data_IF_043280158839
#
_entry.id   IF_043280158839
#
_cell.length_a   1.000
_cell.length_b   1.000
_cell.length_c   1.000
_cell.angle_alpha   90.00
_cell.angle_beta   90.00
_cell.angle_gamma   90.00
#
_symmetry.space_group_name_H-M   'P 1'
#
loop_
_entity.id
_entity.type
_entity.pdbx_description
1 polymer ?
2 non-polymer ?
3 non-polymer ?
4 non-polymer ?
5 water ?
#
# COMPACT_ATOMS: atom_id res chain seq x y z
N UNK A 18 -10.19 20.78 -4.14
CA UNK A 18 -9.88 22.08 -4.86
C UNK A 18 -8.46 22.56 -4.50
N UNK A 19 -7.56 21.59 -4.23
CA UNK A 19 -6.11 21.76 -3.99
C UNK A 19 -5.34 21.12 -5.14
N UNK A 20 -4.58 21.93 -5.89
CA UNK A 20 -3.93 21.56 -7.17
C UNK A 20 -2.43 21.54 -6.94
N UNK A 21 -1.83 20.48 -7.45
CA UNK A 21 -0.38 20.23 -7.45
C UNK A 21 -0.04 19.81 -8.88
N UNK A 22 0.96 20.42 -9.48
CA UNK A 22 1.35 20.11 -10.88
C UNK A 22 2.12 18.77 -10.92
N UNK A 23 3.15 18.60 -10.08
CA UNK A 23 4.05 17.41 -10.18
C UNK A 23 3.45 16.20 -9.46
N UNK A 24 3.87 14.95 -9.84
CA UNK A 24 3.25 13.72 -9.28
C UNK A 24 3.48 13.53 -7.77
N UNK A 25 4.61 14.01 -7.27
CA UNK A 25 4.92 14.09 -5.83
C UNK A 25 5.49 15.45 -5.43
N UNK A 26 5.03 16.00 -4.30
CA UNK A 26 5.78 17.05 -3.56
C UNK A 26 6.42 16.42 -2.33
N UNK A 27 7.70 16.67 -2.15
CA UNK A 27 8.46 16.24 -0.97
C UNK A 27 8.80 17.46 -0.12
N UNK A 28 8.50 17.41 1.18
CA UNK A 28 8.75 18.54 2.11
C UNK A 28 9.46 18.00 3.35
N UNK A 29 10.66 18.49 3.63
CA UNK A 29 11.39 18.15 4.87
C UNK A 29 10.65 18.79 6.05
N UNK A 30 10.54 18.05 7.14
CA UNK A 30 9.94 18.55 8.41
C UNK A 30 11.05 19.33 9.18
N UNK A 31 10.75 19.88 10.35
CA UNK A 31 11.78 20.63 11.14
C UNK A 31 12.92 19.69 11.52
N UNK A 32 12.59 18.43 11.77
CA UNK A 32 13.65 17.39 11.81
C UNK A 32 13.75 16.89 10.37
N UNK A 33 14.81 17.28 9.64
CA UNK A 33 14.75 17.30 8.18
C UNK A 33 14.83 15.90 7.56
N UNK A 34 15.22 14.89 8.34
CA UNK A 34 15.24 13.50 7.83
C UNK A 34 13.79 12.96 7.68
N UNK A 35 12.83 13.55 8.36
CA UNK A 35 11.40 13.19 8.31
C UNK A 35 10.79 13.95 7.12
N UNK A 36 10.10 13.25 6.21
CA UNK A 36 9.69 13.85 4.90
C UNK A 36 8.21 13.62 4.70
N UNK A 37 7.49 14.71 4.51
CA UNK A 37 6.05 14.72 4.18
C UNK A 37 5.91 14.64 2.66
N UNK A 38 5.15 13.66 2.17
CA UNK A 38 4.96 13.42 0.71
C UNK A 38 3.50 13.68 0.35
N UNK A 39 3.30 14.50 -0.67
CA UNK A 39 1.95 14.83 -1.18
C UNK A 39 1.87 14.28 -2.59
N UNK A 40 1.13 13.17 -2.80
CA UNK A 40 1.00 12.61 -4.14
C UNK A 40 -0.10 13.35 -4.91
N UNK A 41 -0.08 13.24 -6.23
CA UNK A 41 -1.13 13.85 -7.09
C UNK A 41 -2.32 12.92 -7.26
N UNK A 42 -3.53 13.47 -7.12
CA UNK A 42 -4.82 12.77 -7.30
C UNK A 42 -5.35 13.09 -8.69
N UNK A 43 -5.50 12.09 -9.56
CA UNK A 43 -6.05 12.24 -10.91
C UNK A 43 -7.53 11.86 -10.84
N UNK A 44 -8.42 12.82 -10.92
CA UNK A 44 -9.89 12.58 -10.81
C UNK A 44 -10.43 12.33 -12.23
N UNK A 45 -11.48 11.51 -12.32
CA UNK A 45 -12.25 11.31 -13.58
C UNK A 45 -13.64 10.78 -13.20
N UNK A 46 -14.40 10.39 -14.22
CA UNK A 46 -15.81 9.95 -14.07
C UNK A 46 -15.85 8.70 -13.21
N UNK A 47 -14.84 7.82 -13.34
CA UNK A 47 -14.75 6.56 -12.56
C UNK A 47 -14.49 6.83 -11.08
N UNK A 48 -13.66 7.84 -10.77
CA UNK A 48 -13.25 8.12 -9.37
C UNK A 48 -11.90 8.77 -9.33
N UNK A 49 -10.89 8.12 -8.75
CA UNK A 49 -9.49 8.61 -8.85
C UNK A 49 -8.45 7.51 -9.03
N UNK A 50 -7.25 7.98 -9.40
CA UNK A 50 -5.97 7.25 -9.43
C UNK A 50 -4.87 8.09 -8.76
N UNK A 51 -4.11 7.47 -7.86
CA UNK A 51 -2.91 8.05 -7.18
C UNK A 51 -1.74 7.06 -7.32
N UNK A 52 -0.59 7.51 -7.81
CA UNK A 52 0.71 6.87 -7.60
C UNK A 52 1.14 7.19 -6.18
N UNK A 53 1.25 6.20 -5.28
CA UNK A 53 1.51 6.42 -3.84
C UNK A 53 2.99 6.21 -3.52
N UNK A 54 3.71 5.55 -4.41
CA UNK A 54 5.15 5.30 -4.23
C UNK A 54 5.78 5.06 -5.59
N UNK A 55 6.98 5.58 -5.75
CA UNK A 55 7.74 5.42 -7.01
C UNK A 55 9.22 5.53 -6.64
N UNK A 56 9.93 4.43 -6.77
CA UNK A 56 11.27 4.31 -6.22
C UNK A 56 12.16 5.41 -6.77
N UNK A 57 12.18 5.55 -8.09
CA UNK A 57 13.08 6.51 -8.76
C UNK A 57 12.93 7.89 -8.10
N UNK A 58 11.72 8.41 -8.00
CA UNK A 58 11.42 9.74 -7.46
C UNK A 58 11.78 9.77 -5.98
N UNK A 59 11.46 8.73 -5.25
CA UNK A 59 11.68 8.75 -3.78
C UNK A 59 13.20 8.78 -3.52
N UNK A 60 13.98 8.01 -4.26
CA UNK A 60 15.44 7.89 -4.03
C UNK A 60 16.12 9.23 -4.34
N UNK A 61 15.60 9.97 -5.32
CA UNK A 61 16.14 11.32 -5.65
C UNK A 61 15.83 12.31 -4.53
N UNK A 62 14.84 12.05 -3.68
CA UNK A 62 14.45 13.00 -2.62
C UNK A 62 14.81 12.46 -1.23
N UNK A 63 15.82 11.60 -1.11
CA UNK A 63 16.39 11.20 0.19
C UNK A 63 15.84 9.90 0.77
N UNK A 64 14.82 9.30 0.17
CA UNK A 64 14.11 8.12 0.74
C UNK A 64 14.67 6.84 0.13
N UNK A 65 15.52 6.17 0.90
CA UNK A 65 16.37 5.05 0.44
C UNK A 65 15.94 3.78 1.14
N UNK A 66 16.57 2.69 0.73
CA UNK A 66 16.31 1.38 1.35
C UNK A 66 15.16 0.67 0.65
N UNK A 67 15.29 -0.64 0.62
CA UNK A 67 14.32 -1.61 0.06
C UNK A 67 13.17 -1.76 1.05
N UNK A 68 11.94 -1.65 0.60
CA UNK A 68 10.73 -1.92 1.41
C UNK A 68 10.45 -3.41 1.41
N UNK A 69 10.70 -4.06 2.55
CA UNK A 69 10.64 -5.53 2.67
C UNK A 69 9.31 -5.98 3.27
N UNK A 70 8.49 -5.10 3.84
CA UNK A 70 7.24 -5.53 4.49
C UNK A 70 6.23 -4.39 4.49
N UNK A 71 4.99 -4.72 4.17
CA UNK A 71 3.86 -3.80 4.19
C UNK A 71 2.90 -4.29 5.26
N UNK A 72 2.27 -3.36 5.98
CA UNK A 72 1.32 -3.64 7.08
C UNK A 72 0.08 -2.78 6.92
N UNK A 73 -1.02 -3.25 7.50
CA UNK A 73 -2.34 -2.60 7.42
C UNK A 73 -2.98 -2.74 8.78
N UNK A 74 -3.38 -1.62 9.41
CA UNK A 74 -4.11 -1.64 10.71
C UNK A 74 -5.45 -0.98 10.50
N UNK A 75 -6.48 -1.59 11.06
CA UNK A 75 -7.81 -0.96 11.21
C UNK A 75 -7.98 -0.58 12.68
N UNK A 76 -8.43 0.65 12.88
CA UNK A 76 -8.75 1.22 14.21
C UNK A 76 -10.20 1.69 14.15
N UNK A 77 -11.10 1.02 14.87
CA UNK A 77 -12.57 1.19 14.66
C UNK A 77 -13.02 2.52 15.28
N UNK A 78 -12.52 2.88 16.46
CA UNK A 78 -13.01 4.05 17.23
C UNK A 78 -11.99 5.19 17.30
N UNK A 79 -12.47 6.43 17.24
CA UNK A 79 -11.68 7.64 17.57
C UNK A 79 -11.07 7.40 18.94
N UNK A 80 -9.80 7.77 19.13
CA UNK A 80 -9.11 7.71 20.41
C UNK A 80 -8.23 6.51 20.55
N UNK A 81 -8.30 5.55 19.61
CA UNK A 81 -7.26 4.48 19.54
C UNK A 81 -5.95 5.23 19.39
N UNK A 82 -4.97 4.89 20.21
CA UNK A 82 -3.61 5.43 20.12
C UNK A 82 -2.68 4.23 20.08
N UNK A 83 -1.81 4.20 19.08
CA UNK A 83 -0.77 3.17 18.98
C UNK A 83 0.58 3.86 18.94
N UNK A 84 1.52 3.32 19.66
CA UNK A 84 2.88 3.84 19.78
C UNK A 84 3.26 3.96 21.25
N UNK A 85 4.46 4.46 21.50
CA UNK A 85 5.44 4.80 20.49
C UNK A 85 6.32 3.57 20.21
N UNK A 86 6.57 3.26 18.94
CA UNK A 86 7.19 1.98 18.50
C UNK A 86 8.43 2.19 17.66
N UNK A 87 9.39 1.30 17.88
CA UNK A 87 10.61 1.15 17.08
C UNK A 87 11.14 -0.26 17.30
N UNK A 88 12.00 -0.70 16.41
CA UNK A 88 12.77 -1.97 16.54
C UNK A 88 14.23 -1.59 16.77
N UNK A 89 14.87 -2.25 17.73
CA UNK A 89 16.32 -2.12 17.97
C UNK A 89 17.12 -2.48 16.73
N UNK A 90 18.26 -1.83 16.55
CA UNK A 90 19.28 -2.21 15.55
C UNK A 90 19.67 -3.67 15.84
N UNK A 91 19.94 -4.52 14.83
CA UNK A 91 19.97 -4.11 13.42
C UNK A 91 18.64 -4.26 12.65
N UNK A 92 17.50 -4.20 13.34
CA UNK A 92 16.15 -4.44 12.77
C UNK A 92 15.35 -3.14 12.65
N UNK A 93 16.01 -1.98 12.68
CA UNK A 93 15.33 -0.66 12.67
C UNK A 93 14.52 -0.57 11.37
N UNK A 94 13.26 -0.14 11.46
CA UNK A 94 12.42 0.01 10.27
C UNK A 94 12.27 1.50 9.93
N UNK A 95 12.65 1.87 8.73
CA UNK A 95 12.12 3.08 8.08
C UNK A 95 10.70 2.79 7.65
N UNK A 96 9.81 3.74 7.78
CA UNK A 96 8.38 3.53 7.51
C UNK A 96 7.84 4.63 6.59
N UNK A 97 7.06 4.24 5.57
CA UNK A 97 6.27 5.16 4.72
C UNK A 97 4.80 4.97 5.08
N UNK A 98 4.22 5.96 5.74
CA UNK A 98 2.91 5.85 6.41
C UNK A 98 1.87 6.68 5.66
N UNK A 99 0.70 6.10 5.46
CA UNK A 99 -0.45 6.77 4.83
C UNK A 99 -1.75 6.26 5.45
N UNK A 100 -2.83 7.00 5.24
CA UNK A 100 -4.18 6.65 5.71
C UNK A 100 -5.11 6.61 4.51
N UNK A 101 -5.64 5.44 4.23
CA UNK A 101 -6.48 5.22 3.02
C UNK A 101 -7.94 5.52 3.37
N UNK A 102 -8.32 5.30 4.62
CA UNK A 102 -9.65 5.69 5.15
C UNK A 102 -9.47 6.22 6.58
N UNK A 103 -10.12 7.35 6.85
CA UNK A 103 -10.09 7.99 8.16
C UNK A 103 -8.97 9.00 8.25
N UNK A 104 -8.46 9.17 9.46
CA UNK A 104 -7.56 10.30 9.81
C UNK A 104 -6.80 9.93 11.06
N UNK A 105 -5.52 10.25 11.06
CA UNK A 105 -4.70 10.14 12.29
C UNK A 105 -3.90 11.42 12.47
N UNK A 106 -3.60 11.70 13.73
CA UNK A 106 -2.50 12.57 14.16
C UNK A 106 -1.28 11.67 14.24
N UNK A 107 -0.32 11.85 13.33
CA UNK A 107 0.84 10.95 13.16
C UNK A 107 2.09 11.59 13.74
N UNK A 108 2.88 10.84 14.47
CA UNK A 108 4.05 11.41 15.19
C UNK A 108 5.30 10.60 14.88
N UNK A 109 6.38 11.31 14.59
CA UNK A 109 7.75 10.78 14.49
C UNK A 109 8.62 11.39 15.60
N UNK A 110 9.28 10.55 16.38
CA UNK A 110 10.17 10.92 17.50
C UNK A 110 11.58 10.48 17.14
N UNK A 111 12.53 11.42 17.12
CA UNK A 111 13.96 11.15 16.89
C UNK A 111 14.52 10.45 18.12
N UNK A 112 14.83 9.16 17.99
CA UNK A 112 15.47 8.38 19.09
C UNK A 112 16.83 7.84 18.64
N UNK A 113 17.58 8.66 17.92
CA UNK A 113 18.99 8.41 17.50
C UNK A 113 19.95 9.06 18.51
N UNK A 114 20.67 8.25 19.28
CA UNK A 114 21.59 8.76 20.34
C UNK A 114 22.60 9.70 19.67
N UNK A 115 22.82 10.88 20.26
CA UNK A 115 23.81 11.92 19.83
C UNK A 115 23.16 12.82 18.77
N UNK A 116 21.89 12.65 18.47
CA UNK A 116 21.23 13.50 17.46
C UNK A 116 20.99 14.84 18.11
N UNK A 117 21.25 15.94 17.40
CA UNK A 117 20.91 17.27 17.92
C UNK A 117 19.40 17.41 18.21
N UNK A 118 18.56 16.51 17.69
CA UNK A 118 17.08 16.55 17.91
C UNK A 118 16.63 15.28 18.64
N UNK A 119 17.53 14.62 19.36
CA UNK A 119 17.17 13.45 20.20
C UNK A 119 16.01 13.83 21.12
N UNK A 120 14.95 13.02 21.13
CA UNK A 120 13.78 13.17 22.00
C UNK A 120 12.82 14.21 21.46
N UNK A 121 13.13 14.86 20.34
CA UNK A 121 12.17 15.81 19.71
C UNK A 121 11.24 15.04 18.75
N UNK A 122 10.15 15.65 18.36
CA UNK A 122 9.10 15.00 17.55
C UNK A 122 8.51 16.00 16.57
N UNK A 123 8.01 15.47 15.46
CA UNK A 123 7.17 16.24 14.52
C UNK A 123 5.90 15.44 14.29
N UNK A 124 4.83 16.13 13.93
CA UNK A 124 3.51 15.52 13.75
C UNK A 124 2.95 16.04 12.44
N UNK A 125 2.01 15.29 11.86
CA UNK A 125 1.25 15.74 10.69
C UNK A 125 -0.08 15.02 10.72
N UNK A 126 -1.07 15.57 10.08
CA UNK A 126 -2.40 14.93 9.99
C UNK A 126 -2.43 14.10 8.69
N UNK A 127 -2.49 12.77 8.81
CA UNK A 127 -2.58 11.92 7.59
C UNK A 127 -4.01 11.43 7.47
N UNK A 128 -4.62 11.61 6.32
CA UNK A 128 -6.06 11.31 6.16
C UNK A 128 -6.35 10.83 4.76
N UNK A 129 -7.52 10.22 4.59
CA UNK A 129 -8.13 9.89 3.29
C UNK A 129 -8.54 11.16 2.55
N UNK A 130 -8.70 12.30 3.24
CA UNK A 130 -8.97 13.60 2.56
C UNK A 130 -7.69 14.12 1.90
N UNK A 131 -6.56 14.18 2.61
CA UNK A 131 -5.33 14.78 2.05
C UNK A 131 -4.49 13.75 1.28
N UNK A 132 -4.60 12.46 1.59
CA UNK A 132 -3.77 11.38 1.00
C UNK A 132 -2.27 11.66 1.21
N UNK A 133 -1.92 12.42 2.23
CA UNK A 133 -0.52 12.70 2.58
C UNK A 133 0.14 11.42 3.11
N UNK A 134 1.46 11.34 2.97
CA UNK A 134 2.27 10.21 3.43
C UNK A 134 3.47 10.74 4.22
N UNK A 135 3.90 10.02 5.26
CA UNK A 135 5.06 10.45 6.07
C UNK A 135 6.14 9.40 6.00
N UNK A 136 7.34 9.84 5.64
CA UNK A 136 8.56 9.04 5.74
C UNK A 136 9.15 9.23 7.13
N UNK A 137 9.22 8.13 7.87
CA UNK A 137 9.80 8.05 9.23
C UNK A 137 11.03 7.16 9.15
N UNK A 138 12.25 7.75 9.09
CA UNK A 138 13.47 7.01 8.87
C UNK A 138 13.77 6.07 10.04
N UNK A 139 14.66 5.09 9.80
CA UNK A 139 15.13 4.22 10.87
C UNK A 139 15.78 5.13 11.93
N UNK A 140 15.67 4.78 13.20
CA UNK A 140 16.20 5.63 14.27
C UNK A 140 15.08 6.36 14.99
N UNK A 141 13.89 6.37 14.41
CA UNK A 141 12.74 7.10 14.95
C UNK A 141 11.70 6.13 15.47
N UNK A 142 10.91 6.62 16.41
CA UNK A 142 9.69 5.93 16.86
C UNK A 142 8.47 6.57 16.21
N UNK A 143 7.45 5.75 16.01
CA UNK A 143 6.17 6.12 15.38
C UNK A 143 5.05 6.02 16.41
N UNK A 144 4.16 6.98 16.40
CA UNK A 144 2.91 6.92 17.16
C UNK A 144 1.82 7.53 16.33
N UNK A 145 0.60 7.15 16.61
CA UNK A 145 -0.56 7.65 15.84
C UNK A 145 -1.74 7.71 16.78
N UNK A 146 -2.58 8.72 16.64
CA UNK A 146 -3.84 8.84 17.40
C UNK A 146 -4.95 8.90 16.39
N UNK A 147 -5.97 8.06 16.56
CA UNK A 147 -7.07 7.94 15.57
C UNK A 147 -8.09 9.05 15.84
N UNK A 148 -8.44 9.78 14.80
CA UNK A 148 -9.29 10.98 14.83
C UNK A 148 -10.62 10.72 14.13
N UNK A 149 -10.74 9.68 13.29
CA UNK A 149 -12.01 9.30 12.63
C UNK A 149 -12.21 7.80 12.84
N UNK A 150 -13.45 7.40 12.97
CA UNK A 150 -13.77 5.96 13.14
C UNK A 150 -13.36 5.21 11.86
N UNK A 151 -13.07 3.93 12.01
CA UNK A 151 -12.73 2.99 10.91
C UNK A 151 -11.53 3.52 10.12
N UNK A 152 -10.45 3.83 10.83
CA UNK A 152 -9.21 4.38 10.24
C UNK A 152 -8.32 3.21 9.82
N UNK A 153 -8.00 3.19 8.52
CA UNK A 153 -7.09 2.23 7.85
C UNK A 153 -5.75 2.90 7.59
N UNK A 154 -4.75 2.47 8.32
CA UNK A 154 -3.38 2.98 8.24
C UNK A 154 -2.58 1.92 7.52
N UNK A 155 -1.85 2.33 6.49
CA UNK A 155 -0.98 1.42 5.73
C UNK A 155 0.43 1.93 5.85
N UNK A 156 1.39 1.04 6.02
CA UNK A 156 2.80 1.45 5.98
C UNK A 156 3.71 0.35 5.46
N UNK A 157 4.69 0.81 4.71
CA UNK A 157 5.83 0.05 4.15
C UNK A 157 7.00 0.20 5.10
N UNK A 158 7.69 -0.90 5.40
CA UNK A 158 8.88 -1.00 6.28
C UNK A 158 10.13 -1.44 5.53
N UNK A 159 11.27 -0.84 5.83
CA UNK A 159 12.60 -1.18 5.26
C UNK A 159 13.25 -2.38 5.97
N UNK A 160 12.65 -2.91 7.00
CA UNK A 160 13.05 -4.18 7.64
C UNK A 160 11.81 -4.94 8.07
N UNK A 161 11.95 -6.26 8.10
CA UNK A 161 10.84 -7.17 8.40
C UNK A 161 10.61 -7.15 9.92
N UNK A 162 9.41 -7.47 10.32
CA UNK A 162 8.95 -7.59 11.72
C UNK A 162 9.87 -8.54 12.47
N UNK A 163 10.41 -8.09 13.60
CA UNK A 163 11.19 -8.94 14.55
C UNK A 163 10.64 -8.67 15.95
N UNK A 164 9.65 -9.42 16.44
CA UNK A 164 8.98 -9.07 17.69
C UNK A 164 9.94 -8.90 18.88
N UNK A 165 11.03 -9.67 18.94
CA UNK A 165 12.01 -9.64 20.07
C UNK A 165 12.69 -8.28 20.11
N UNK A 166 12.71 -7.57 18.99
CA UNK A 166 13.46 -6.31 18.85
C UNK A 166 12.53 -5.11 19.08
N UNK A 167 11.22 -5.34 19.18
CA UNK A 167 10.23 -4.26 19.38
C UNK A 167 10.39 -3.61 20.77
N UNK A 168 10.36 -2.28 20.84
CA UNK A 168 10.32 -1.54 22.13
C UNK A 168 9.18 -0.53 22.10
N UNK A 169 8.73 -0.13 23.29
CA UNK A 169 7.42 0.54 23.54
C UNK A 169 7.65 1.70 24.51
N UNK A 170 7.42 2.94 24.09
CA UNK A 170 7.56 4.14 24.95
C UNK A 170 6.18 4.75 25.10
N UNK A 171 5.80 5.14 26.33
CA UNK A 171 4.39 5.54 26.55
C UNK A 171 4.12 6.87 25.85
N UNK A 172 2.92 6.93 25.28
CA UNK A 172 2.34 8.08 24.57
C UNK A 172 2.56 9.40 25.33
N UNK A 173 2.36 9.41 26.66
CA UNK A 173 2.32 10.67 27.47
C UNK A 173 3.66 10.95 28.14
N UNK A 174 4.72 10.33 27.67
CA UNK A 174 6.04 10.59 28.23
C UNK A 174 6.27 12.10 28.37
N UNK A 175 6.73 12.59 29.55
CA UNK A 175 6.94 14.02 29.78
C UNK A 175 8.18 14.65 29.15
N UNK A 176 9.30 13.93 29.01
CA UNK A 176 10.51 14.44 28.31
C UNK A 176 10.20 14.64 26.81
N UNK A 177 9.55 13.69 26.17
CA UNK A 177 9.18 13.86 24.73
C UNK A 177 8.10 14.92 24.61
N UNK A 178 7.09 14.82 25.46
CA UNK A 178 6.07 15.88 25.67
C UNK A 178 5.29 16.11 24.39
N UNK A 179 4.72 15.05 23.82
CA UNK A 179 3.93 15.15 22.57
C UNK A 179 2.61 15.81 22.94
N UNK A 180 2.16 16.76 22.13
CA UNK A 180 0.86 17.45 22.32
C UNK A 180 -0.20 16.64 21.58
N UNK A 181 -0.66 15.56 22.17
CA UNK A 181 -1.70 14.70 21.56
C UNK A 181 -3.00 15.46 21.59
N UNK A 182 -3.74 15.62 20.48
CA UNK A 182 -5.07 16.23 20.58
C UNK A 182 -6.08 15.25 21.22
N UNK A 183 -5.71 14.58 22.31
CA UNK A 183 -6.59 13.64 23.05
C UNK A 183 -7.93 14.34 23.34
N UNK A 184 -8.97 13.91 22.64
CA UNK A 184 -10.37 14.24 22.96
C UNK A 184 -10.96 13.04 23.72
N UNK A 185 -11.27 13.24 24.99
CA UNK A 185 -11.99 12.28 25.88
C UNK A 185 -11.22 10.95 25.86
N UNK A 186 -11.83 9.87 25.37
CA UNK A 186 -11.42 8.46 25.61
C UNK A 186 -10.15 8.09 24.84
N UNK A 187 -9.25 7.33 25.48
CA UNK A 187 -7.99 6.77 24.92
C UNK A 187 -8.02 5.23 24.96
N UNK A 188 -8.01 4.57 23.79
CA UNK A 188 -7.94 3.08 23.72
C UNK A 188 -6.51 2.66 23.39
N UNK A 189 -5.88 1.99 24.34
CA UNK A 189 -4.47 1.54 24.30
C UNK A 189 -4.43 0.01 24.37
N UNK A 190 -3.53 -0.59 23.60
CA UNK A 190 -3.07 -1.99 23.74
C UNK A 190 -2.49 -2.12 25.15
N UNK A 191 -2.33 -3.34 25.68
CA UNK A 191 -1.67 -3.57 26.99
C UNK A 191 -0.18 -3.26 26.89
N UNK A 192 0.44 -3.58 25.77
CA UNK A 192 1.89 -3.27 25.58
C UNK A 192 2.08 -1.75 25.57
N UNK A 193 1.16 -1.00 24.97
CA UNK A 193 1.27 0.48 24.82
C UNK A 193 0.95 1.13 26.19
N UNK A 194 -0.16 0.71 26.83
CA UNK A 194 -0.53 1.11 28.21
C UNK A 194 0.66 0.87 29.14
N UNK A 195 1.43 -0.19 28.91
CA UNK A 195 2.63 -0.56 29.70
C UNK A 195 3.89 -0.01 29.05
N UNK A 196 3.77 0.90 28.08
CA UNK A 196 4.95 1.57 27.51
C UNK A 196 5.81 2.14 28.62
N UNK A 197 7.12 2.11 28.45
CA UNK A 197 8.06 2.66 29.45
C UNK A 197 8.29 4.16 29.17
N UNK A 198 8.80 4.86 30.18
CA UNK A 198 9.18 6.29 30.11
C UNK A 198 10.49 6.36 29.37
N UNK A 199 10.71 7.45 28.63
CA UNK A 199 11.94 7.61 27.81
C UNK A 199 13.19 7.33 28.64
N UNK A 200 13.22 7.80 29.89
CA UNK A 200 14.46 7.74 30.73
C UNK A 200 14.89 6.28 30.93
N UNK A 201 13.96 5.33 30.91
CA UNK A 201 14.30 3.88 31.13
C UNK A 201 14.05 3.09 29.85
N UNK A 202 14.02 3.75 28.68
CA UNK A 202 13.91 3.09 27.36
C UNK A 202 15.23 2.43 26.95
N UNK A 203 15.16 1.25 26.35
CA UNK A 203 16.32 0.62 25.66
C UNK A 203 16.41 1.14 24.23
N UNK A 204 17.52 1.78 23.89
CA UNK A 204 17.77 2.45 22.58
C UNK A 204 19.21 2.18 22.20
N UNK A 205 19.46 1.63 21.00
CA UNK A 205 20.83 1.42 20.48
C UNK A 205 21.04 2.19 19.18
N UNK A 206 19.99 2.80 18.63
CA UNK A 206 20.14 3.59 17.37
C UNK A 206 21.14 4.71 17.63
N UNK A 207 22.03 4.97 16.67
CA UNK A 207 23.10 5.98 16.76
C UNK A 207 22.87 7.00 15.65
N UNK A 208 23.08 8.28 15.94
CA UNK A 208 23.07 9.38 14.94
C UNK A 208 24.32 9.30 14.08
N UNK A 209 24.21 9.45 12.78
CA UNK A 209 25.38 9.49 11.87
C UNK A 209 25.48 10.87 11.20
N UNK A 210 24.40 11.38 10.62
CA UNK A 210 24.37 12.73 10.04
C UNK A 210 22.94 13.14 9.73
N UNK B 24 1.50 -16.86 8.49
CA UNK B 24 1.01 -15.48 8.20
C UNK B 24 0.44 -15.29 6.77
N UNK B 25 0.87 -16.13 5.85
CA UNK B 25 0.31 -16.19 4.47
C UNK B 25 0.04 -17.63 4.02
N UNK B 26 -1.09 -17.83 3.34
CA UNK B 26 -1.30 -19.02 2.47
C UNK B 26 -1.16 -18.60 1.01
N UNK B 27 -0.35 -19.34 0.28
CA UNK B 27 -0.14 -19.13 -1.17
C UNK B 27 -0.81 -20.27 -1.93
N UNK B 28 -1.61 -19.94 -2.93
CA UNK B 28 -2.34 -20.95 -3.75
C UNK B 28 -2.14 -20.61 -5.22
N UNK B 29 -1.53 -21.52 -5.96
CA UNK B 29 -1.41 -21.41 -7.44
C UNK B 29 -2.82 -21.53 -8.05
N UNK B 30 -3.11 -20.70 -9.05
CA UNK B 30 -4.36 -20.74 -9.82
C UNK B 30 -4.20 -21.81 -10.92
N UNK B 31 -5.22 -22.05 -11.77
CA UNK B 31 -5.09 -23.07 -12.87
C UNK B 31 -3.98 -22.68 -13.81
N UNK B 32 -3.81 -21.37 -14.03
CA UNK B 32 -2.57 -20.89 -14.68
C UNK B 32 -1.61 -20.64 -13.51
N UNK B 33 -0.61 -21.52 -13.30
CA UNK B 33 -0.01 -21.68 -11.97
C UNK B 33 0.98 -20.56 -11.64
N UNK B 34 1.34 -19.72 -12.61
CA UNK B 34 2.19 -18.54 -12.34
C UNK B 34 1.37 -17.46 -11.61
N UNK B 35 0.03 -17.53 -11.67
CA UNK B 35 -0.89 -16.58 -11.01
C UNK B 35 -1.14 -17.14 -9.61
N UNK B 36 -0.94 -16.32 -8.57
CA UNK B 36 -0.91 -16.83 -7.16
C UNK B 36 -1.86 -16.02 -6.30
N UNK B 37 -2.79 -16.71 -5.64
CA UNK B 37 -3.76 -16.10 -4.71
C UNK B 37 -3.14 -16.16 -3.32
N UNK B 38 -3.08 -15.01 -2.64
CA UNK B 38 -2.42 -14.90 -1.31
C UNK B 38 -3.48 -14.56 -0.27
N UNK B 39 -3.52 -15.34 0.81
CA UNK B 39 -4.47 -15.13 1.91
C UNK B 39 -3.65 -14.77 3.15
N UNK B 40 -3.66 -13.49 3.56
CA UNK B 40 -2.89 -13.09 4.73
C UNK B 40 -3.65 -13.39 6.03
N UNK B 41 -2.95 -13.42 7.14
CA UNK B 41 -3.56 -13.62 8.49
C UNK B 41 -4.02 -12.30 9.10
N UNK B 42 -5.25 -12.27 9.61
CA UNK B 42 -5.89 -11.09 10.25
C UNK B 42 -5.82 -11.28 11.76
N UNK B 43 -5.11 -10.39 12.48
CA UNK B 43 -5.00 -10.44 13.96
C UNK B 43 -6.02 -9.44 14.51
N UNK B 44 -7.13 -9.90 15.10
CA UNK B 44 -8.14 -8.96 15.64
C UNK B 44 -7.84 -8.73 17.14
N UNK B 45 -8.26 -7.57 17.64
CA UNK B 45 -8.16 -7.18 19.06
C UNK B 45 -9.16 -6.06 19.33
N UNK B 46 -9.10 -5.51 20.55
CA UNK B 46 -10.08 -4.47 21.00
C UNK B 46 -9.96 -3.24 20.09
N UNK B 47 -8.75 -2.92 19.62
CA UNK B 47 -8.51 -1.73 18.75
C UNK B 47 -9.11 -1.93 17.35
N UNK B 48 -9.06 -3.16 16.83
CA UNK B 48 -9.52 -3.44 15.45
C UNK B 48 -8.76 -4.61 14.88
N UNK B 49 -7.95 -4.40 13.82
CA UNK B 49 -7.06 -5.48 13.32
C UNK B 49 -5.71 -4.97 12.83
N UNK B 50 -4.80 -5.93 12.67
CA UNK B 50 -3.48 -5.85 12.01
C UNK B 50 -3.29 -7.00 11.01
N UNK B 51 -2.88 -6.67 9.78
CA UNK B 51 -2.51 -7.62 8.70
C UNK B 51 -1.11 -7.27 8.18
N UNK B 52 -0.17 -8.20 8.14
CA UNK B 52 1.01 -8.14 7.26
C UNK B 52 0.54 -8.45 5.83
N UNK B 53 0.61 -7.51 4.89
CA UNK B 53 0.02 -7.65 3.53
C UNK B 53 1.10 -8.05 2.53
N UNK B 54 2.36 -7.90 2.90
CA UNK B 54 3.49 -8.29 2.04
C UNK B 54 4.72 -8.48 2.91
N UNK B 55 5.50 -9.48 2.56
CA UNK B 55 6.74 -9.80 3.28
C UNK B 55 7.66 -10.50 2.29
N UNK B 56 8.74 -9.84 1.94
CA UNK B 56 9.59 -10.25 0.82
C UNK B 56 10.08 -11.67 1.05
N UNK B 57 10.64 -11.95 2.22
CA UNK B 57 11.25 -13.26 2.51
C UNK B 57 10.24 -14.37 2.15
N UNK B 58 9.02 -14.29 2.68
CA UNK B 58 7.96 -15.29 2.49
C UNK B 58 7.54 -15.31 1.02
N UNK B 59 7.40 -14.15 0.40
CA UNK B 59 6.88 -14.12 -1.00
C UNK B 59 7.90 -14.78 -1.92
N UNK B 60 9.18 -14.50 -1.71
CA UNK B 60 10.27 -14.98 -2.59
C UNK B 60 10.38 -16.50 -2.47
N UNK B 61 10.11 -17.06 -1.29
CA UNK B 61 10.10 -18.53 -1.09
C UNK B 61 8.93 -19.16 -1.83
N UNK B 62 7.88 -18.43 -2.16
CA UNK B 62 6.67 -19.01 -2.82
C UNK B 62 6.55 -18.53 -4.27
N UNK B 63 7.66 -18.17 -4.93
CA UNK B 63 7.70 -17.91 -6.37
C UNK B 63 7.51 -16.46 -6.80
N UNK B 64 7.24 -15.55 -5.87
CA UNK B 64 6.95 -14.12 -6.19
C UNK B 64 8.21 -13.29 -6.06
N UNK B 65 8.77 -12.96 -7.21
CA UNK B 65 10.10 -12.35 -7.35
C UNK B 65 9.95 -10.93 -7.85
N UNK B 66 11.08 -10.23 -7.97
CA UNK B 66 11.10 -8.89 -8.54
C UNK B 66 10.91 -7.85 -7.46
N UNK B 67 11.61 -6.73 -7.64
CA UNK B 67 11.56 -5.51 -6.81
C UNK B 67 10.27 -4.78 -7.15
N UNK B 68 9.48 -4.39 -6.15
CA UNK B 68 8.30 -3.54 -6.31
C UNK B 68 8.73 -2.08 -6.35
N UNK B 69 8.67 -1.48 -7.54
CA UNK B 69 9.18 -0.12 -7.79
C UNK B 69 8.07 0.92 -7.73
N UNK B 70 6.79 0.54 -7.73
CA UNK B 70 5.70 1.52 -7.81
C UNK B 70 4.42 0.94 -7.20
N UNK B 71 3.75 1.75 -6.38
CA UNK B 71 2.48 1.44 -5.73
C UNK B 71 1.47 2.41 -6.27
N UNK B 72 0.28 1.90 -6.55
CA UNK B 72 -0.87 2.68 -7.09
C UNK B 72 -2.11 2.42 -6.27
N UNK B 73 -3.04 3.35 -6.33
CA UNK B 73 -4.30 3.36 -5.55
C UNK B 73 -5.36 3.91 -6.49
N UNK B 74 -6.43 3.15 -6.73
CA UNK B 74 -7.58 3.63 -7.53
C UNK B 74 -8.82 3.57 -6.66
N UNK B 75 -9.62 4.63 -6.73
CA UNK B 75 -10.98 4.64 -6.15
C UNK B 75 -11.96 4.53 -7.31
N UNK B 76 -12.92 3.63 -7.16
CA UNK B 76 -14.03 3.43 -8.13
C UNK B 76 -15.34 3.62 -7.36
N UNK B 77 -16.08 4.68 -7.65
CA UNK B 77 -17.20 5.15 -6.79
C UNK B 77 -18.41 4.22 -6.95
N UNK B 78 -18.73 3.82 -8.18
CA UNK B 78 -19.97 3.07 -8.48
C UNK B 78 -19.69 1.62 -8.88
N UNK B 79 -20.57 0.71 -8.47
CA UNK B 79 -20.60 -0.68 -9.00
C UNK B 79 -20.67 -0.56 -10.51
N UNK B 80 -19.95 -1.42 -11.24
CA UNK B 80 -19.99 -1.46 -12.71
C UNK B 80 -18.86 -0.73 -13.37
N UNK B 81 -18.06 0.00 -12.60
CA UNK B 81 -16.76 0.50 -13.13
C UNK B 81 -15.99 -0.75 -13.56
N UNK B 82 -15.49 -0.77 -14.76
CA UNK B 82 -14.59 -1.84 -15.25
C UNK B 82 -13.34 -1.15 -15.77
N UNK B 83 -12.18 -1.61 -15.31
CA UNK B 83 -10.88 -1.17 -15.83
C UNK B 83 -10.14 -2.37 -16.38
N UNK B 84 -9.55 -2.22 -17.55
CA UNK B 84 -8.77 -3.24 -18.23
C UNK B 84 -9.20 -3.34 -19.69
N UNK B 85 -8.58 -4.24 -20.43
CA UNK B 85 -7.53 -5.10 -19.96
C UNK B 85 -6.17 -4.42 -20.23
N UNK B 86 -5.28 -4.40 -19.25
CA UNK B 86 -4.04 -3.57 -19.26
C UNK B 86 -2.77 -4.40 -19.09
N UNK B 87 -1.77 -4.00 -19.85
CA UNK B 87 -0.37 -4.47 -19.70
C UNK B 87 0.55 -3.41 -20.29
N UNK B 88 1.83 -3.48 -19.96
CA UNK B 88 2.90 -2.66 -20.59
C UNK B 88 3.77 -3.59 -21.41
N UNK B 89 4.13 -3.16 -22.61
CA UNK B 89 5.07 -3.90 -23.49
C UNK B 89 6.41 -4.07 -22.80
N UNK B 90 7.11 -5.17 -23.10
CA UNK B 90 8.53 -5.35 -22.75
C UNK B 90 9.31 -4.18 -23.37
N UNK B 91 10.34 -3.63 -22.71
CA UNK B 91 10.84 -4.13 -21.43
C UNK B 91 10.23 -3.53 -20.14
N UNK B 92 9.00 -3.03 -20.19
CA UNK B 92 8.32 -2.31 -19.09
C UNK B 92 7.18 -3.14 -18.49
N UNK B 93 7.18 -4.46 -18.70
CA UNK B 93 6.10 -5.35 -18.23
C UNK B 93 6.01 -5.22 -16.72
N UNK B 94 4.82 -5.06 -16.16
CA UNK B 94 4.66 -4.98 -14.70
C UNK B 94 4.07 -6.29 -14.16
N UNK B 95 4.78 -6.93 -13.24
CA UNK B 95 4.14 -7.84 -12.29
C UNK B 95 3.36 -7.03 -11.29
N UNK B 96 2.20 -7.50 -10.86
CA UNK B 96 1.29 -6.74 -9.98
C UNK B 96 0.85 -7.59 -8.80
N UNK B 97 0.88 -7.02 -7.60
CA UNK B 97 0.28 -7.61 -6.36
C UNK B 97 -0.94 -6.77 -6.01
N UNK B 98 -2.12 -7.34 -6.20
CA UNK B 98 -3.40 -6.60 -6.20
C UNK B 98 -4.18 -6.97 -4.97
N UNK B 99 -4.78 -5.98 -4.32
CA UNK B 99 -5.65 -6.17 -3.15
C UNK B 99 -6.73 -5.08 -3.13
N UNK B 100 -7.76 -5.28 -2.33
CA UNK B 100 -8.89 -4.34 -2.18
C UNK B 100 -9.04 -4.06 -0.70
N UNK B 101 -8.82 -2.80 -0.33
CA UNK B 101 -8.80 -2.37 1.09
C UNK B 101 -10.21 -1.97 1.50
N UNK B 102 -11.02 -1.47 0.56
CA UNK B 102 -12.46 -1.22 0.75
C UNK B 102 -13.22 -1.60 -0.52
N UNK B 103 -14.34 -2.31 -0.35
CA UNK B 103 -15.18 -2.74 -1.47
C UNK B 103 -14.78 -4.11 -1.97
N UNK B 104 -15.03 -4.34 -3.25
CA UNK B 104 -14.98 -5.69 -3.83
C UNK B 104 -14.81 -5.58 -5.33
N UNK B 105 -13.97 -6.43 -5.89
CA UNK B 105 -13.84 -6.51 -7.37
C UNK B 105 -13.85 -7.98 -7.76
N UNK B 106 -14.34 -8.20 -8.96
CA UNK B 106 -14.05 -9.40 -9.77
C UNK B 106 -12.76 -9.09 -10.52
N UNK B 107 -11.67 -9.77 -10.15
CA UNK B 107 -10.31 -9.49 -10.64
C UNK B 107 -9.90 -10.56 -11.65
N UNK B 108 -9.30 -10.15 -12.74
CA UNK B 108 -8.98 -11.07 -13.86
C UNK B 108 -7.53 -10.91 -14.26
N UNK B 109 -6.86 -12.03 -14.42
CA UNK B 109 -5.53 -12.16 -15.05
C UNK B 109 -5.66 -12.93 -16.36
N UNK B 110 -5.17 -12.35 -17.45
CA UNK B 110 -5.13 -12.97 -18.79
C UNK B 110 -3.68 -13.22 -19.18
N UNK B 111 -3.35 -14.46 -19.53
CA UNK B 111 -2.02 -14.87 -20.00
C UNK B 111 -1.84 -14.35 -21.41
N UNK B 112 -0.98 -13.33 -21.58
CA UNK B 112 -0.64 -12.80 -22.92
C UNK B 112 0.85 -12.97 -23.22
N UNK B 113 1.40 -14.12 -22.83
CA UNK B 113 2.79 -14.56 -23.13
C UNK B 113 2.80 -15.42 -24.41
N UNK B 114 3.39 -14.90 -25.49
CA UNK B 114 3.45 -15.63 -26.78
C UNK B 114 4.12 -16.98 -26.56
N UNK B 115 3.49 -18.06 -27.07
CA UNK B 115 3.98 -19.47 -27.04
C UNK B 115 3.55 -20.12 -25.73
N UNK B 116 2.76 -19.44 -24.90
CA UNK B 116 2.31 -20.04 -23.64
C UNK B 116 1.23 -21.05 -23.99
N UNK B 117 1.28 -22.25 -23.37
CA UNK B 117 0.21 -23.21 -23.54
C UNK B 117 -1.16 -22.67 -23.07
N UNK B 118 -1.18 -21.55 -22.32
CA UNK B 118 -2.45 -20.92 -21.83
C UNK B 118 -2.56 -19.50 -22.39
N UNK B 119 -1.91 -19.23 -23.51
CA UNK B 119 -2.07 -17.91 -24.18
C UNK B 119 -3.55 -17.63 -24.41
N UNK B 120 -4.02 -16.44 -24.02
CA UNK B 120 -5.41 -16.00 -24.22
C UNK B 120 -6.36 -16.60 -23.21
N UNK B 121 -5.88 -17.42 -22.28
CA UNK B 121 -6.72 -17.93 -21.17
C UNK B 121 -6.65 -16.96 -19.97
N UNK B 122 -7.60 -17.07 -19.06
CA UNK B 122 -7.73 -16.16 -17.91
C UNK B 122 -8.16 -16.92 -16.67
N UNK B 123 -7.82 -16.35 -15.52
CA UNK B 123 -8.33 -16.79 -14.20
C UNK B 123 -8.89 -15.56 -13.50
N UNK B 124 -9.86 -15.77 -12.63
CA UNK B 124 -10.52 -14.68 -11.91
C UNK B 124 -10.58 -15.06 -10.43
N UNK B 125 -10.74 -14.06 -9.58
CA UNK B 125 -10.97 -14.26 -8.14
C UNK B 125 -11.68 -13.02 -7.64
N UNK B 126 -12.37 -13.15 -6.53
CA UNK B 126 -13.06 -12.02 -5.90
C UNK B 126 -12.11 -11.43 -4.86
N UNK B 127 -11.64 -10.19 -5.07
CA UNK B 127 -10.78 -9.53 -4.05
C UNK B 127 -11.64 -8.50 -3.31
N UNK B 128 -11.67 -8.54 -1.99
CA UNK B 128 -12.57 -7.69 -1.21
C UNK B 128 -11.94 -7.29 0.11
N UNK B 129 -12.51 -6.26 0.72
CA UNK B 129 -12.25 -5.83 2.12
C UNK B 129 -12.77 -6.90 3.09
N UNK B 130 -13.68 -7.78 2.69
CA UNK B 130 -14.15 -8.90 3.55
C UNK B 130 -13.08 -10.00 3.62
N UNK B 131 -12.56 -10.47 2.48
CA UNK B 131 -11.61 -11.60 2.46
C UNK B 131 -10.16 -11.11 2.64
N UNK B 132 -9.83 -9.87 2.27
CA UNK B 132 -8.44 -9.34 2.30
C UNK B 132 -7.49 -10.19 1.43
N UNK B 133 -8.03 -10.89 0.45
CA UNK B 133 -7.22 -11.70 -0.48
C UNK B 133 -6.40 -10.77 -1.39
N UNK B 134 -5.28 -11.28 -1.88
CA UNK B 134 -4.37 -10.56 -2.80
C UNK B 134 -4.07 -11.47 -4.00
N UNK B 135 -3.89 -10.89 -5.19
CA UNK B 135 -3.55 -11.67 -6.39
C UNK B 135 -2.22 -11.21 -6.95
N UNK B 136 -1.32 -12.15 -7.16
CA UNK B 136 -0.08 -11.94 -7.91
C UNK B 136 -0.34 -12.23 -9.38
N UNK B 137 -0.18 -11.18 -10.19
CA UNK B 137 -0.32 -11.21 -11.67
C UNK B 137 1.07 -10.93 -12.25
N UNK B 138 1.78 -11.97 -12.70
CA UNK B 138 3.13 -11.84 -13.18
C UNK B 138 3.20 -11.01 -14.44
N UNK B 139 4.42 -10.51 -14.76
CA UNK B 139 4.66 -9.82 -16.01
C UNK B 139 4.29 -10.79 -17.15
N UNK B 140 3.77 -10.27 -18.26
CA UNK B 140 3.30 -11.15 -19.34
C UNK B 140 1.80 -11.30 -19.34
N UNK B 141 1.14 -10.87 -18.27
CA UNK B 141 -0.33 -10.95 -18.14
C UNK B 141 -0.94 -9.57 -18.24
N UNK B 142 -2.19 -9.53 -18.66
CA UNK B 142 -3.07 -8.36 -18.56
C UNK B 142 -3.98 -8.47 -17.35
N UNK B 143 -4.31 -7.33 -16.80
CA UNK B 143 -5.17 -7.18 -15.61
C UNK B 143 -6.48 -6.49 -16.01
N UNK B 144 -7.56 -7.01 -15.48
CA UNK B 144 -8.87 -6.35 -15.57
C UNK B 144 -9.57 -6.50 -14.25
N UNK B 145 -10.43 -5.57 -13.93
CA UNK B 145 -11.20 -5.62 -12.66
C UNK B 145 -12.58 -5.04 -12.94
N UNK B 146 -13.59 -5.63 -12.33
CA UNK B 146 -14.97 -5.12 -12.38
C UNK B 146 -15.39 -4.81 -10.96
N UNK B 147 -15.90 -3.61 -10.74
CA UNK B 147 -16.25 -3.13 -9.38
C UNK B 147 -17.64 -3.63 -9.00
N UNK B 148 -17.73 -4.30 -7.85
CA UNK B 148 -18.95 -4.99 -7.36
C UNK B 148 -19.53 -4.28 -6.15
N UNK B 149 -18.78 -3.41 -5.46
CA UNK B 149 -19.31 -2.59 -4.33
C UNK B 149 -18.92 -1.13 -4.59
N UNK B 150 -19.77 -0.22 -4.14
CA UNK B 150 -19.49 1.22 -4.32
C UNK B 150 -18.26 1.58 -3.49
N UNK B 151 -17.55 2.63 -3.90
CA UNK B 151 -16.37 3.18 -3.20
C UNK B 151 -15.31 2.09 -2.99
N UNK B 152 -14.94 1.43 -4.08
CA UNK B 152 -13.93 0.34 -4.06
C UNK B 152 -12.54 0.98 -4.21
N UNK B 153 -11.68 0.69 -3.24
CA UNK B 153 -10.26 1.10 -3.20
C UNK B 153 -9.38 -0.12 -3.52
N UNK B 154 -8.78 -0.08 -4.69
CA UNK B 154 -7.88 -1.12 -5.18
C UNK B 154 -6.46 -0.60 -5.03
N UNK B 155 -5.61 -1.39 -4.39
CA UNK B 155 -4.18 -1.04 -4.24
C UNK B 155 -3.36 -2.10 -4.97
N UNK B 156 -2.34 -1.67 -5.68
CA UNK B 156 -1.41 -2.65 -6.26
C UNK B 156 0.01 -2.10 -6.34
N UNK B 157 0.93 -3.03 -6.10
CA UNK B 157 2.38 -2.91 -6.23
C UNK B 157 2.80 -3.46 -7.58
N UNK B 158 3.62 -2.71 -8.30
CA UNK B 158 4.19 -3.03 -9.64
C UNK B 158 5.70 -3.24 -9.61
N UNK B 159 6.19 -4.23 -10.35
CA UNK B 159 7.61 -4.58 -10.50
C UNK B 159 8.29 -3.72 -11.57
N UNK B 160 7.56 -2.85 -12.25
CA UNK B 160 8.14 -1.82 -13.14
C UNK B 160 7.33 -0.54 -13.02
N UNK B 161 8.00 0.57 -13.24
CA UNK B 161 7.40 1.90 -13.09
C UNK B 161 6.49 2.15 -14.32
N UNK B 162 5.53 3.02 -14.15
CA UNK B 162 4.57 3.48 -15.18
C UNK B 162 5.33 4.00 -16.38
N UNK B 163 5.03 3.49 -17.58
CA UNK B 163 5.55 4.05 -18.85
C UNK B 163 4.36 4.18 -19.81
N UNK B 164 3.69 5.34 -19.87
CA UNK B 164 2.45 5.46 -20.62
C UNK B 164 2.58 5.02 -22.09
N UNK B 165 3.71 5.26 -22.74
CA UNK B 165 3.94 4.95 -24.18
C UNK B 165 3.91 3.44 -24.39
N UNK B 166 4.14 2.67 -23.32
CA UNK B 166 4.25 1.21 -23.42
C UNK B 166 2.90 0.54 -23.06
N UNK B 167 1.95 1.29 -22.55
CA UNK B 167 0.61 0.78 -22.15
C UNK B 167 -0.17 0.31 -23.39
N UNK B 168 -0.79 -0.86 -23.30
CA UNK B 168 -1.72 -1.35 -24.33
C UNK B 168 -3.02 -1.77 -23.64
N UNK B 169 -4.08 -1.79 -24.44
CA UNK B 169 -5.49 -1.83 -23.98
C UNK B 169 -6.23 -2.85 -24.85
N UNK B 170 -6.75 -3.90 -24.23
CA UNK B 170 -7.57 -4.92 -24.94
C UNK B 170 -8.99 -4.81 -24.40
N UNK B 171 -9.95 -4.83 -25.34
CA UNK B 171 -11.40 -4.74 -25.02
C UNK B 171 -11.77 -5.82 -24.00
N UNK B 172 -12.46 -5.39 -22.95
CA UNK B 172 -12.90 -6.23 -21.81
C UNK B 172 -13.72 -7.42 -22.33
N UNK B 173 -14.56 -7.19 -23.34
CA UNK B 173 -15.55 -8.19 -23.85
C UNK B 173 -15.03 -8.83 -25.12
N UNK B 174 -13.73 -8.79 -25.33
CA UNK B 174 -13.10 -9.55 -26.42
C UNK B 174 -13.67 -10.96 -26.46
N UNK B 175 -14.12 -11.45 -27.64
CA UNK B 175 -14.77 -12.76 -27.74
C UNK B 175 -13.84 -13.97 -27.79
N UNK B 176 -12.58 -13.83 -28.22
CA UNK B 176 -11.57 -14.93 -28.18
C UNK B 176 -11.19 -15.17 -26.71
N UNK B 177 -10.92 -14.13 -25.93
CA UNK B 177 -10.58 -14.30 -24.49
C UNK B 177 -11.83 -14.77 -23.73
N UNK B 178 -12.95 -14.12 -23.98
CA UNK B 178 -14.29 -14.59 -23.57
C UNK B 178 -14.38 -14.67 -22.05
N UNK B 179 -14.08 -13.55 -21.38
CA UNK B 179 -14.15 -13.48 -19.89
C UNK B 179 -15.62 -13.48 -19.49
N UNK B 180 -15.99 -14.24 -18.47
CA UNK B 180 -17.36 -14.29 -17.92
C UNK B 180 -17.52 -13.20 -16.86
N UNK B 181 -17.66 -11.96 -17.31
CA UNK B 181 -17.81 -10.81 -16.39
C UNK B 181 -19.16 -10.93 -15.71
N UNK B 182 -19.28 -10.90 -14.37
CA UNK B 182 -20.61 -11.00 -13.75
C UNK B 182 -21.57 -9.84 -14.06
N UNK B 183 -21.17 -8.80 -14.78
CA UNK B 183 -22.06 -7.69 -15.24
C UNK B 183 -21.60 -7.34 -16.65
N UNK B 184 -22.53 -7.07 -17.56
CA UNK B 184 -22.22 -6.68 -18.97
C UNK B 184 -22.94 -5.39 -19.40
N UNK B 185 -23.70 -4.71 -18.52
CA UNK B 185 -24.69 -3.67 -18.90
C UNK B 185 -24.30 -2.28 -18.36
N UNK B 186 -24.52 -2.05 -17.06
CA UNK B 186 -24.40 -0.72 -16.37
C UNK B 186 -22.93 -0.35 -16.22
N UNK B 187 -22.16 -0.40 -17.31
CA UNK B 187 -20.68 -0.47 -17.28
C UNK B 187 -20.10 0.91 -17.47
N UNK B 188 -19.29 1.38 -16.52
CA UNK B 188 -18.53 2.65 -16.68
C UNK B 188 -17.08 2.33 -17.07
N UNK B 189 -16.72 2.74 -18.29
CA UNK B 189 -15.42 2.51 -18.92
C UNK B 189 -14.76 3.87 -19.20
N UNK B 190 -13.44 3.92 -19.04
CA UNK B 190 -12.58 4.99 -19.56
C UNK B 190 -12.75 5.01 -21.08
N UNK B 191 -12.33 6.09 -21.75
CA UNK B 191 -12.34 6.22 -23.23
C UNK B 191 -11.30 5.28 -23.80
N UNK B 192 -10.16 5.16 -23.13
CA UNK B 192 -9.08 4.25 -23.59
C UNK B 192 -9.58 2.81 -23.54
N UNK B 193 -10.34 2.44 -22.52
CA UNK B 193 -10.81 1.04 -22.31
C UNK B 193 -11.93 0.75 -23.33
N UNK B 194 -12.91 1.66 -23.45
CA UNK B 194 -13.98 1.68 -24.48
C UNK B 194 -13.36 1.47 -25.85
N UNK B 195 -12.20 2.08 -26.10
CA UNK B 195 -11.44 2.01 -27.37
C UNK B 195 -10.40 0.91 -27.33
N UNK B 196 -10.44 0.02 -26.35
CA UNK B 196 -9.53 -1.15 -26.35
C UNK B 196 -9.58 -1.88 -27.68
N UNK B 197 -8.46 -2.45 -28.11
CA UNK B 197 -8.42 -3.27 -29.36
C UNK B 197 -8.79 -4.73 -29.03
N UNK B 198 -9.20 -5.45 -30.08
CA UNK B 198 -9.57 -6.88 -30.01
C UNK B 198 -8.27 -7.66 -29.97
N UNK B 199 -8.26 -8.81 -29.30
CA UNK B 199 -7.03 -9.61 -29.12
C UNK B 199 -6.34 -9.84 -30.46
N UNK B 200 -7.10 -10.11 -31.52
CA UNK B 200 -6.45 -10.61 -32.77
C UNK B 200 -5.63 -9.46 -33.38
N UNK B 201 -5.90 -8.20 -33.06
CA UNK B 201 -5.12 -7.04 -33.58
C UNK B 201 -4.31 -6.39 -32.44
N UNK B 202 -4.06 -7.10 -31.34
CA UNK B 202 -3.28 -6.60 -30.18
C UNK B 202 -1.78 -6.60 -30.48
N UNK B 203 -1.10 -5.57 -30.00
CA UNK B 203 0.38 -5.53 -29.97
C UNK B 203 0.87 -6.20 -28.68
N UNK B 204 1.62 -7.29 -28.83
CA UNK B 204 2.12 -8.14 -27.72
C UNK B 204 3.56 -8.53 -28.06
N UNK B 205 4.50 -8.30 -27.15
CA UNK B 205 5.90 -8.77 -27.33
C UNK B 205 6.31 -9.69 -26.19
N UNK B 206 5.49 -9.86 -25.16
CA UNK B 206 5.86 -10.76 -24.04
C UNK B 206 6.05 -12.17 -24.59
N UNK B 207 7.08 -12.86 -24.10
CA UNK B 207 7.45 -14.22 -24.53
C UNK B 207 7.30 -15.18 -23.36
N UNK B 208 6.78 -16.37 -23.60
CA UNK B 208 6.71 -17.47 -22.62
C UNK B 208 8.10 -18.06 -22.44
N UNK B 209 8.52 -18.28 -21.21
CA UNK B 209 9.79 -18.96 -20.89
C UNK B 209 9.46 -20.23 -20.09
N UNK B 210 8.69 -20.09 -19.01
CA UNK B 210 8.20 -21.21 -18.19
C UNK B 210 7.96 -22.46 -19.01
X LIG C 1 0.85 -4.79 17.91
X LIG C 1 -0.25 -4.52 18.91
X LIG C 1 2.29 -4.83 18.30
X LIG C 1 0.61 -3.73 16.77
X LIG C 1 0.56 -2.12 16.83
X LIG C 1 0.41 -1.75 18.30
X LIG C 1 1.94 -1.77 16.27
X LIG C 1 -0.58 -1.63 16.03
X LIG C 1 0.50 -6.17 17.15
X LIG C 1 -0.86 -6.47 16.79
X LIG C 1 -0.88 -7.85 16.20
X LIG C 1 -0.22 -7.85 14.91
X LIG C 1 -0.18 -8.92 17.05
X LIG C 1 -0.98 -10.08 16.96
X LIG C 1 1.18 -9.11 16.38
X LIG C 1 0.88 -8.76 14.92
X LIG C 1 1.95 -8.10 14.16
X LIG C 1 2.45 -8.77 13.05
X LIG C 1 2.08 -9.88 12.74
X LIG C 1 3.38 -8.07 12.31
X LIG C 1 3.87 -6.80 12.56
X LIG C 1 4.77 -6.35 11.84
X LIG C 1 3.32 -6.17 13.73
X LIG C 1 3.79 -4.79 14.08
X LIG C 1 2.39 -6.83 14.45
X LIG D 1 6.59 22.95 26.26
X LIG D 1 7.53 22.34 27.25
X LIG D 1 5.23 23.37 26.71
X LIG D 1 7.33 24.19 25.58
X LIG D 1 8.68 24.96 25.99
X LIG D 1 8.38 25.72 27.27
X LIG D 1 9.73 23.89 26.17
X LIG D 1 8.94 25.85 24.81
X LIG D 1 6.44 21.98 25.00
X LIG D 1 7.49 21.95 24.01
X LIG D 1 8.30 20.69 24.17
X LIG D 1 7.91 19.73 23.16
X LIG D 1 9.80 20.88 24.00
X LIG D 1 10.54 19.85 24.65
X LIG D 1 9.94 20.76 22.49
X LIG D 1 8.90 19.70 22.14
X LIG D 1 8.24 19.89 20.83
X LIG D 1 8.70 19.16 19.75
X LIG D 1 9.63 18.36 19.82
X LIG D 1 8.04 19.40 18.57
X LIG D 1 6.98 20.26 18.37
X LIG D 1 6.48 20.34 17.23
X LIG D 1 6.54 21.00 19.53
X LIG D 1 5.39 21.94 19.40
X LIG D 1 7.18 20.77 20.70
X LIG E 1 0.06 0.04 13.40
X LIG E 1 -0.65 -0.76 14.03
X LIG E 1 -0.44 0.81 12.55
X LIG E 1 1.57 0.05 13.69
X LIG E 1 2.29 1.40 13.90
X LIG E 1 2.18 2.24 12.77
X LIG E 1 1.67 2.13 15.11
X LIG E 1 2.53 3.29 15.62
X LIG E 1 3.48 3.02 16.42
X LIG E 1 2.26 4.45 15.22
X LIG E 1 3.79 1.18 14.21
X LIG E 1 4.09 0.36 15.09
X LIG E 1 4.65 1.87 13.59
X LIG F 1 -3.53 18.70 5.49
X LIG F 1 -3.66 19.06 4.12
X LIG F 1 -4.82 18.51 6.23
X LIG F 1 -5.88 17.90 5.50
X LIG G 1 12.01 -0.06 26.20
X LIG G 1 13.33 -0.50 26.53
X LIG G 1 10.99 -1.15 26.09
X LIG G 1 9.66 -0.73 25.80
X LIG H 1 21.35 7.11 11.53
X LIG H 1 20.94 8.48 11.36
X LIG H 1 20.27 6.08 11.52
X LIG H 1 20.22 5.23 12.67
X LIG I 1 -5.78 5.16 -16.52
X LIG I 1 -7.16 5.58 -16.96
X LIG I 1 -4.83 4.56 -17.48
X LIG I 1 -6.00 4.25 -15.23
X LIG I 1 -6.66 2.81 -15.09
X LIG I 1 -7.29 2.74 -13.75
X LIG I 1 -5.49 1.88 -15.27
X LIG I 1 -7.65 2.66 -16.22
X LIG I 1 -5.05 6.44 -15.88
X LIG I 1 -5.78 7.20 -14.90
X LIG I 1 -4.99 8.43 -14.55
X LIG I 1 -3.88 8.07 -13.69
X LIG I 1 -4.39 9.17 -15.74
X LIG I 1 -4.48 10.55 -15.39
X LIG I 1 -2.94 8.69 -15.79
X LIG I 1 -2.66 8.39 -14.33
X LIG I 1 -1.75 7.26 -14.07
X LIG I 1 -0.54 7.53 -13.45
X LIG I 1 -0.20 8.65 -13.10
X LIG I 1 0.24 6.43 -13.16
X LIG I 1 -0.06 5.11 -13.47
X LIG I 1 0.74 4.23 -13.22
X LIG I 1 -1.32 4.90 -14.16
X LIG I 1 -1.68 3.50 -14.53
X LIG I 1 -2.10 5.97 -14.41
X LIG J 1 -16.48 -21.99 -22.30
X LIG J 1 -15.97 -22.17 -20.90
X LIG J 1 -17.94 -21.76 -22.48
X LIG J 1 -16.05 -23.27 -23.18
X LIG J 1 -16.43 -23.64 -24.71
X LIG J 1 -17.60 -24.58 -24.70
X LIG J 1 -16.74 -22.32 -25.38
X LIG J 1 -15.20 -24.28 -25.27
X LIG J 1 -15.67 -20.82 -23.00
X LIG J 1 -14.94 -19.93 -22.12
X LIG J 1 -13.64 -19.57 -22.80
X LIG J 1 -12.78 -18.91 -21.84
X LIG J 1 -12.85 -20.76 -23.31
X LIG J 1 -11.92 -20.38 -24.32
X LIG J 1 -12.13 -21.20 -22.04
X LIG J 1 -11.82 -19.86 -21.38
X LIG J 1 -11.88 -19.88 -19.90
X LIG J 1 -10.76 -19.47 -19.22
X LIG J 1 -9.74 -19.11 -19.83
X LIG J 1 -10.86 -19.52 -17.86
X LIG J 1 -11.95 -19.90 -17.11
X LIG J 1 -11.85 -19.86 -15.87
X LIG J 1 -13.10 -20.31 -17.90
X LIG J 1 -14.36 -20.74 -17.20
X LIG J 1 -13.02 -20.27 -19.23
X LIG K 1 -6.37 0.61 -11.63
X LIG K 1 -6.72 -0.09 -10.66
X LIG K 1 -6.87 1.73 -11.82
X LIG K 1 -5.33 0.06 -12.63
X LIG K 1 -5.44 -1.42 -13.04
X LIG K 1 -5.38 -2.21 -11.86
X LIG K 1 -6.78 -1.68 -13.73
X LIG K 1 -6.90 -3.01 -14.46
X LIG K 1 -7.45 -3.99 -13.87
X LIG K 1 -6.43 -3.09 -15.64
X LIG K 1 -4.33 -1.86 -14.03
X LIG K 1 -3.72 -2.92 -13.77
X LIG K 1 -4.14 -1.18 -15.04
X LIG L 1 -7.00 1.82 -26.34
X LIG L 1 -7.27 3.11 -25.81
X LIG L 1 -6.32 1.75 -27.66
X LIG L 1 -6.33 0.46 -28.18
X LIG M 1 7.99 -14.67 -18.88
X LIG M 1 7.20 -15.86 -18.75
X LIG M 1 7.21 -13.42 -18.87
X LIG M 1 7.24 -12.64 -20.07
X LIG N 1 -3.41 -1.60 -28.26
X LIG N 1 -4.04 -1.36 -27.04
X LIG N 1 -2.85 -2.97 -28.31
X LIG N 1 -2.17 -3.26 -29.51
X LIG O 1 5.39 -18.49 4.21
X LIG O 1 6.01 -19.75 3.98
X LIG O 1 4.39 -18.55 5.30
X LIG O 1 3.80 -17.30 5.56
#
# INVERSE_FOLDING_TARGET
MHHHHHHSSGVDLGTENLYFQSMPFEFQKMLIPEVILIKPKVFTDDRGFFIETFKQSDFRRHGINGEFLQDNHSLSMKKGVLRGLHYQLDPHAQGKLVRVVLGKVFDVAVDLRRESPTFGKWVSTELSSTNNHMLWIPPGFAHGMLVLEENTHLLYKCTAEYVPESERYIRWDDPDINIKWPIKNNLLLSEKDAAGVFLQRAEINAQYHGS
MHHHHHHSSGVDLGTENLYFQSMPFEFQKMLIPEVILIKPKVFTDDRGFFIETFKQSDFRRHGINGEFLQDNHSLSMKKGVLRGLHYQLDPHAQGKLVRVVLGKVFDVAVDLRRESPTFGKWVSTELSSTNNHMLWIPPGFAHGMLVLEENTHLLYKCTAEYVPESERYIRWDDPDINIKWPIKNNLLLSEKDAAGVFLQRAEINAQYHGS
TYD PA O1A O2A O3A PB O1B O2B O3B O5' C5' C4' O4' C3' O3' C2' C1' N1 C2 O2 N3 C4 O4 C5 C5M C6
TYD PA O1A O2A O3A PB O1B O2B O3B O5' C5' C4' O4' C3' O3' C2' C1' N1 C2 O2 N3 C4 O4 C5 C5M C6
CIT C1 O1 O2 C2 C3 O7 C4 C5 O3 O4 C6 O5 O6
EDO C1 O1 C2 O2
EDO C1 O1 C2 O2
EDO C1 O1 C2 O2
TYD PA O1A O2A O3A PB O1B O2B O3B O5' C5' C4' O4' C3' O3' C2' C1' N1 C2 O2 N3 C4 O4 C5 C5M C6
TYD PA O1A O2A O3A PB O1B O2B O3B O5' C5' C4' O4' C3' O3' C2' C1' N1 C2 O2 N3 C4 O4 C5 C5M C6
CIT C1 O1 O2 C2 C3 O7 C4 C5 O3 O4 C6 O5 O6
EDO C1 O1 C2 O2
EDO C1 O1 C2 O2
EDO C1 O1 C2 O2
EDO C1 O1 C2 O2
#
